data_IF_441788694513
#
_entry.id   IF_441788694513
#
_cell.length_a   1.000
_cell.length_b   1.000
_cell.length_c   1.000
_cell.angle_alpha   90.00
_cell.angle_beta   90.00
_cell.angle_gamma   90.00
#
_symmetry.space_group_name_H-M   'P 1'
#
loop_
_entity.id
_entity.type
_entity.pdbx_description
1 polymer ?
#
# COMPACT_ATOMS: atom_id res chain seq x y z
N UNK A 1 -11.32 0.80 13.60
CA UNK A 1 -11.52 -0.23 12.30
C UNK A 1 -11.69 -2.01 12.82
N UNK A 2 -12.60 -2.37 12.53
CA UNK A 2 -13.12 -3.51 12.61
C UNK A 2 -12.56 -4.31 10.84
N UNK A 3 -12.68 -5.96 11.06
CA UNK A 3 -12.10 -6.46 10.06
C UNK A 3 -12.86 -6.34 8.61
N UNK A 4 -14.60 -6.28 8.88
CA UNK A 4 -15.30 -5.77 7.84
C UNK A 4 -15.22 -4.31 7.21
N UNK A 5 -14.77 -3.76 8.16
CA UNK A 5 -14.23 -1.78 7.48
C UNK A 5 -12.69 -2.05 6.42
N UNK A 6 -11.96 -2.68 7.35
CA UNK A 6 -10.62 -3.35 6.58
C UNK A 6 -10.85 -3.75 5.46
N UNK A 7 -11.47 -4.79 5.02
CA UNK A 7 -12.00 -5.73 3.80
C UNK A 7 -12.55 -4.83 3.37
N UNK A 8 -13.37 -3.59 3.29
CA UNK A 8 -14.05 -2.75 2.39
C UNK A 8 -13.30 -1.54 1.97
N UNK A 9 -12.12 -1.25 3.07
CA UNK A 9 -11.05 -0.50 2.31
C UNK A 9 -10.44 -1.03 1.21
N UNK A 10 -9.86 -2.67 1.51
CA UNK A 10 -9.31 -2.69 0.41
C UNK A 10 -9.86 -3.17 -0.83
N UNK A 11 -10.89 -3.74 -0.85
CA UNK A 11 -11.83 -3.75 -1.50
C UNK A 11 -11.79 -2.12 -2.90
N UNK A 12 -12.27 -0.71 -1.80
CA UNK A 12 -12.05 0.26 -2.54
C UNK A 12 -10.43 0.32 -3.14
N UNK A 13 -9.72 -0.08 -2.46
CA UNK A 13 -8.18 0.53 -2.74
C UNK A 13 -7.52 -0.32 -4.35
N UNK A 14 -8.41 -1.63 -4.41
CA UNK A 14 -8.51 -1.96 -5.52
C UNK A 14 -8.97 -1.78 -6.94
N UNK A 15 -10.55 -1.41 -6.42
CA UNK A 15 -11.30 -0.98 -7.76
C UNK A 15 -10.60 0.75 -7.42
N UNK A 16 -9.64 1.15 -7.06
CA UNK A 16 -8.81 1.98 -7.73
C UNK A 16 -7.59 1.87 -8.27
N UNK A 17 -7.23 0.64 -7.53
CA UNK A 17 -6.02 0.18 -8.61
C UNK A 17 -6.75 -0.43 -10.05
N UNK A 18 -7.92 -0.80 -10.12
CA UNK A 18 -8.33 -0.86 -11.57
C UNK A 18 -8.14 0.07 -12.30
N UNK A 19 -9.16 1.15 -12.07
CA UNK A 19 -9.49 2.42 -12.55
C UNK A 19 -8.26 2.90 -13.18
N UNK A 20 -7.43 2.95 -12.13
CA UNK A 20 -6.08 3.99 -12.60
C UNK A 20 -5.73 2.77 -13.81
N UNK A 21 -5.24 1.93 -14.19
CA UNK A 21 -4.52 0.77 -14.45
C UNK A 21 -5.58 1.24 -15.79
N UNK A 22 -6.78 0.61 -16.03
CA UNK A 22 -7.73 0.68 -17.02
C UNK A 22 -8.16 2.63 -17.62
N UNK A 23 -7.24 3.58 -16.81
CA UNK A 23 -7.90 4.52 -17.30
C UNK A 23 -6.64 5.37 -18.55
N UNK A 24 -5.71 4.21 -18.69
CA UNK A 24 -4.63 4.77 -19.75
C UNK A 24 -3.72 5.81 -19.10
N UNK A 25 -3.74 6.45 -17.91
CA UNK A 25 -2.89 6.89 -17.63
C UNK A 25 -1.16 6.43 -17.47
N UNK A 26 -0.54 6.72 -18.04
CA UNK A 26 0.87 5.79 -18.40
C UNK A 26 2.01 6.95 -17.55
N UNK A 27 3.06 5.77 -17.56
CA UNK A 27 4.79 6.74 -16.86
C UNK A 27 4.83 7.34 -15.34
N UNK A 28 5.84 7.67 -15.00
CA UNK A 28 6.22 7.67 -13.67
C UNK A 28 5.05 7.93 -12.64
N UNK A 29 4.79 8.76 -12.81
CA UNK A 29 3.31 9.40 -11.63
C UNK A 29 1.65 8.04 -11.78
N UNK A 30 1.84 7.14 -13.10
CA UNK A 30 0.78 6.04 -12.70
C UNK A 30 1.69 5.04 -11.63
N UNK A 31 2.74 5.03 -11.85
CA UNK A 31 3.87 3.90 -11.03
C UNK A 31 4.00 4.50 -9.53
N UNK A 32 3.86 5.64 -9.39
CA UNK A 32 3.81 6.39 -8.36
C UNK A 32 2.42 6.09 -7.53
N UNK A 33 1.26 6.36 -8.32
CA UNK A 33 0.25 5.86 -7.47
C UNK A 33 0.05 4.90 -7.44
N UNK A 34 0.23 3.92 -8.47
CA UNK A 34 0.03 2.22 -7.98
C UNK A 34 0.73 2.24 -6.72
N UNK A 35 1.96 2.99 -6.39
CA UNK A 35 3.18 1.76 -5.76
C UNK A 35 2.54 2.76 -4.04
N UNK A 36 1.43 3.91 -4.18
CA UNK A 36 0.87 4.57 -3.23
C UNK A 36 -0.10 3.61 -2.73
N UNK A 37 -0.97 3.29 -3.77
CA UNK A 37 -2.02 2.09 -3.10
C UNK A 37 -1.59 0.91 -2.91
N UNK A 38 -0.48 0.56 -3.39
CA UNK A 38 -0.06 -0.52 -3.15
C UNK A 38 0.44 -0.33 -1.43
N UNK A 39 1.30 0.81 -1.18
CA UNK A 39 1.82 0.82 0.32
C UNK A 39 0.43 1.01 1.32
N UNK A 40 -0.42 1.70 1.11
CA UNK A 40 -1.74 1.69 1.56
C UNK A 40 -2.27 0.47 2.35
N UNK A 41 -2.64 -0.57 1.12
CA UNK A 41 -2.76 -2.26 1.07
C UNK A 41 -2.33 -2.21 2.41
N UNK A 42 -0.73 -2.60 2.27
CA UNK A 42 0.00 -3.51 2.64
C UNK A 42 -0.28 -2.66 4.73
N UNK A 43 -0.21 -1.93 4.81
CA UNK A 43 -0.59 -1.10 6.36
C UNK A 43 -1.89 -1.85 6.84
N UNK A 44 -2.87 -1.77 5.89
CA UNK A 44 -4.15 -2.61 6.50
C UNK A 44 -3.58 -4.07 6.65
N UNK A 45 -3.37 -4.61 5.97
CA UNK A 45 -2.94 -6.26 6.05
C UNK A 45 -2.01 -6.23 7.05
N UNK A 46 -1.08 -5.33 7.29
CA UNK A 46 -0.02 -6.27 8.08
C UNK A 46 -0.58 -5.62 9.95
N UNK A 47 -1.58 -4.54 9.88
CA UNK A 47 -1.95 -4.03 10.73
C UNK A 47 -3.12 -4.97 11.64
N UNK A 48 -4.07 -5.15 10.49
CA UNK A 48 -5.42 -5.61 10.74
C UNK A 48 -5.42 -6.98 10.72
N UNK A 49 -5.04 -7.74 9.71
CA UNK A 49 -4.79 -9.38 8.86
C UNK A 49 -3.25 -10.11 9.38
N UNK A 50 -2.58 -9.64 9.96
CA UNK A 50 -1.10 -9.80 10.40
C UNK A 50 -1.42 -10.25 12.33
N UNK A 51 -2.11 -9.06 12.62
CA UNK A 51 -2.41 -8.51 14.24
C UNK A 51 -1.42 -7.89 14.58
N UNK A 52 -0.42 -7.38 14.02
CA UNK A 52 0.90 -6.24 14.20
C UNK A 52 0.09 -5.11 15.18
N UNK A 53 -1.00 -4.89 15.57
CA UNK A 53 -1.89 -3.70 15.97
C UNK A 53 -1.39 -4.17 17.69
N UNK A 54 -1.37 -5.73 17.47
CA UNK A 54 -1.43 -5.98 19.26
C UNK A 54 0.09 -6.43 19.52
N UNK A 55 0.98 -6.05 18.43
CA UNK A 55 2.86 -6.13 18.69
C UNK A 55 3.75 -5.10 18.16
N UNK A 56 3.29 -4.07 19.31
CA UNK A 56 4.11 -2.80 18.92
C UNK A 56 5.46 -2.55 18.42
N UNK A 57 6.04 -3.46 19.08
CA UNK A 57 7.87 -3.37 18.48
C UNK A 57 7.73 -4.77 17.25
N UNK A 58 7.31 -5.30 17.11
CA UNK A 58 6.98 -5.88 15.69
C UNK A 58 6.19 -5.01 14.66
N UNK A 59 5.46 -4.51 14.81
CA UNK A 59 5.04 -3.41 13.67
C UNK A 59 5.48 -2.35 13.78
N UNK A 60 6.33 -1.60 14.29
CA UNK A 60 7.86 -0.49 14.12
C UNK A 60 8.67 -1.23 13.19
N UNK A 61 9.29 -2.26 12.87
CA UNK A 61 10.23 -2.77 12.74
C UNK A 61 9.55 -3.39 11.07
N UNK A 62 8.37 -3.94 10.76
CA UNK A 62 8.35 -4.30 9.24
C UNK A 62 7.35 -2.57 8.93
N UNK A 63 7.11 -1.79 9.46
CA UNK A 63 6.62 -0.45 9.27
C UNK A 63 7.79 0.26 8.31
N UNK A 64 9.03 0.24 9.63
CA UNK A 64 10.23 0.50 8.43
C UNK A 64 10.61 0.15 7.45
N UNK A 65 10.99 -1.24 7.65
CA UNK A 65 11.31 -1.89 6.22
C UNK A 65 10.23 -1.85 5.14
N UNK A 66 9.27 -1.56 4.95
CA UNK A 66 8.18 -1.85 3.97
C UNK A 66 8.37 -0.22 3.86
N UNK A 67 8.65 0.41 4.59
CA UNK A 67 8.63 1.80 4.12
C UNK A 67 10.00 2.08 3.19
N UNK A 68 11.35 1.88 3.93
CA UNK A 68 12.10 2.02 3.16
C UNK A 68 11.86 1.36 1.42
N UNK A 69 11.60 -0.16 1.85
CA UNK A 69 11.25 -0.53 0.33
C UNK A 69 10.47 0.13 -0.21
N UNK A 70 9.00 0.20 -0.19
CA UNK A 70 8.57 1.51 -1.11
C UNK A 70 8.74 2.70 -1.36
N UNK A 71 9.70 3.42 -0.73
CA UNK A 71 10.34 4.51 -0.73
C UNK A 71 11.47 4.20 -2.08
N UNK A 72 12.43 3.16 -1.75
CA UNK A 72 13.40 3.02 -3.08
C UNK A 72 12.68 2.26 -4.10
N UNK A 73 11.13 2.19 -4.32
CA UNK A 73 10.30 1.80 -5.53
C UNK A 73 9.75 2.88 -6.17
N UNK A 74 9.47 4.07 -5.56
CA UNK A 74 8.90 4.89 -5.68
C UNK A 74 10.04 5.85 -6.19
N UNK A 75 11.49 5.92 -5.63
CA UNK A 75 12.22 6.41 -6.27
C UNK A 75 12.94 5.70 -7.60
N UNK A 76 13.12 4.86 -7.88
CA UNK A 76 13.19 3.73 -8.57
C UNK A 76 12.19 4.60 -9.86
N UNK A 77 10.53 4.24 -9.98
CA UNK A 77 9.85 4.77 -10.56
C UNK A 77 9.25 6.34 -11.39
N UNK A 78 10.45 7.28 -10.39
CA UNK A 78 10.46 8.29 -10.47
C UNK A 78 11.85 8.60 -11.53
N UNK A 79 12.76 7.61 -11.27
CA UNK A 79 14.37 7.71 -12.01
C UNK A 79 14.40 7.26 -13.33
N UNK A 80 12.89 6.26 -14.03
CA UNK A 80 13.07 6.47 -15.30
C UNK A 80 11.60 6.75 -15.68
#
# INVERSE_FOLDING_TARGET
MTITQAWLFLIALSLGSTVLAWSGVAGGWAALAILALAWIKAQIILRRYLGLAQAPSWSRGFALVLGLYMLGMMGLAAAG
#
